data_IF_127359457621
#
_entry.id   IF_127359457621
#
_cell.length_a   1.000
_cell.length_b   1.000
_cell.length_c   1.000
_cell.angle_alpha   90.00
_cell.angle_beta   90.00
_cell.angle_gamma   90.00
#
_symmetry.space_group_name_H-M   'P 1'
#
loop_
_entity.id
_entity.type
_entity.pdbx_description
1 polymer ?
#
# COMPACT_ATOMS: atom_id res chain seq x y z
N UNK A 1 3.77 -8.02 15.59
CA UNK A 1 3.24 -7.09 15.81
C UNK A 1 1.76 -6.88 14.61
N UNK A 2 0.54 -6.62 14.96
CA UNK A 2 -0.65 -6.80 14.36
C UNK A 2 -1.57 -5.16 14.02
N UNK A 3 -0.93 -4.95 12.78
CA UNK A 3 -1.54 -3.23 12.21
C UNK A 3 -2.98 -3.32 12.23
N UNK A 4 -3.61 -2.80 12.99
CA UNK A 4 -4.92 -2.79 12.82
C UNK A 4 -5.24 -1.70 11.79
N UNK A 5 -5.44 -1.74 10.47
CA UNK A 5 -5.88 -0.43 9.38
C UNK A 5 -7.51 -0.36 9.63
N UNK A 6 -7.67 1.52 10.11
CA UNK A 6 -9.12 1.62 10.01
C UNK A 6 -9.02 2.34 9.18
N UNK A 7 -9.00 2.21 7.81
CA UNK A 7 -9.35 3.02 6.55
C UNK A 7 -10.73 3.14 6.81
N UNK A 8 -11.51 3.92 6.42
CA UNK A 8 -13.21 4.06 5.62
C UNK A 8 -12.55 4.43 4.44
N UNK A 9 -13.08 2.87 3.73
CA UNK A 9 -13.21 3.49 2.40
C UNK A 9 -13.81 4.03 2.15
N UNK A 10 -13.31 5.54 1.61
CA UNK A 10 -14.25 6.75 1.15
C UNK A 10 -13.74 7.19 -0.17
N UNK A 11 -15.00 7.30 -0.86
CA UNK A 11 -14.78 8.15 -2.19
C UNK A 11 -13.94 9.47 -2.47
N UNK A 12 -13.41 9.80 -3.83
CA UNK A 12 -12.78 10.78 -4.53
C UNK A 12 -12.02 11.52 -3.01
N UNK A 13 -11.17 12.30 -3.45
CA UNK A 13 -10.30 13.33 -2.89
C UNK A 13 -10.85 14.54 -2.23
N UNK A 14 -12.02 15.02 -2.97
CA UNK A 14 -12.82 15.66 -2.20
C UNK A 14 -13.53 15.36 -1.18
N UNK A 15 -13.82 14.41 -0.97
CA UNK A 15 -14.87 13.67 0.60
C UNK A 15 -13.16 13.03 1.50
N UNK A 16 -12.36 13.02 0.88
CA UNK A 16 -11.82 12.67 1.85
C UNK A 16 -11.23 13.74 2.82
N UNK A 17 -11.02 15.14 2.54
CA UNK A 17 -10.74 16.36 3.00
C UNK A 17 -11.82 16.81 4.63
N UNK A 18 -12.97 15.66 4.26
CA UNK A 18 -13.85 16.41 5.38
C UNK A 18 -13.91 14.97 6.34
N UNK A 19 -12.54 13.84 6.44
CA UNK A 19 -12.93 13.04 7.22
C UNK A 19 -11.57 12.90 8.07
N UNK A 20 -11.25 12.58 9.82
CA UNK A 20 -9.95 12.40 10.17
C UNK A 20 -9.91 11.13 10.19
N UNK A 21 -9.45 10.30 8.83
CA UNK A 21 -8.51 9.10 8.87
C UNK A 21 -7.66 8.75 9.45
N UNK A 22 -7.12 7.42 10.51
CA UNK A 22 -6.26 7.25 11.11
C UNK A 22 -5.54 5.55 10.88
N UNK A 23 -4.56 5.43 11.87
CA UNK A 23 -4.27 3.73 11.55
C UNK A 23 -3.81 3.73 12.79
N UNK A 24 -4.06 2.52 13.40
CA UNK A 24 -3.43 2.21 14.40
C UNK A 24 -2.80 1.07 14.38
N UNK A 25 -1.52 0.90 15.17
CA UNK A 25 -0.73 -0.46 15.15
C UNK A 25 -1.14 -0.89 16.93
N UNK A 26 -1.12 -1.94 16.56
CA UNK A 26 -1.64 -3.21 18.12
C UNK A 26 -0.81 -3.70 18.20
N UNK A 27 -0.18 -4.61 19.73
CA UNK A 27 0.54 -5.32 20.20
C UNK A 27 -0.76 -5.82 20.85
N UNK A 28 -0.91 -7.35 21.29
CA UNK A 28 -1.49 -8.52 22.26
C UNK A 28 -2.74 -7.57 22.72
N UNK A 29 -3.70 -6.82 21.90
CA UNK A 29 -4.93 -5.96 21.86
C UNK A 29 -4.26 -4.87 22.48
N UNK A 30 -3.43 -4.05 22.60
CA UNK A 30 -3.20 -2.78 23.08
C UNK A 30 -2.83 -1.93 21.82
N UNK A 31 -3.58 -0.52 22.20
CA UNK A 31 -2.50 0.39 21.10
C UNK A 31 -1.14 0.68 21.24
N UNK A 32 -0.77 0.80 20.66
CA UNK A 32 0.92 0.89 20.68
C UNK A 32 1.31 2.21 20.05
N UNK A 33 0.40 2.51 18.41
CA UNK A 33 0.83 3.73 18.40
C UNK A 33 -0.55 4.38 17.31
N UNK A 34 -0.92 5.54 16.79
CA UNK A 34 -1.70 6.16 16.30
C UNK A 34 -1.52 7.20 15.28
N UNK A 35 -1.20 6.80 14.25
CA UNK A 35 -1.81 8.12 12.80
C UNK A 35 -2.91 8.54 12.67
N UNK A 36 -2.45 9.77 12.74
CA UNK A 36 -3.89 10.68 12.55
C UNK A 36 -3.42 11.18 10.95
N UNK A 37 -4.09 11.77 9.81
CA UNK A 37 -4.42 12.22 8.96
C UNK A 37 -3.64 14.00 8.86
N UNK A 38 -3.80 14.28 10.04
CA UNK A 38 -3.23 15.53 10.21
C UNK A 38 -1.68 15.36 10.56
N UNK A 39 -1.09 14.54 10.59
CA UNK A 39 0.43 14.38 10.86
C UNK A 39 0.87 13.92 9.54
N UNK A 40 0.33 13.87 8.24
CA UNK A 40 0.69 13.69 6.72
C UNK A 40 0.60 14.59 5.79
N UNK A 41 0.24 16.35 6.86
CA UNK A 41 0.50 17.35 6.17
C UNK A 41 1.36 17.51 5.40
N UNK A 42 1.55 18.98 4.23
CA UNK A 42 2.81 19.05 3.49
C UNK A 42 3.71 19.76 4.82
N UNK A 43 4.73 19.45 4.11
CA UNK A 43 5.69 20.42 4.85
C UNK A 43 7.06 21.17 3.66
N UNK A 44 7.20 22.70 3.61
CA UNK A 44 7.60 23.03 2.63
C UNK A 44 9.16 23.27 2.42
N UNK A 45 9.34 22.91 3.81
CA UNK A 45 10.81 22.97 4.05
C UNK A 45 11.65 21.78 3.65
N UNK A 46 10.72 20.77 3.82
CA UNK A 46 11.20 19.37 2.95
C UNK A 46 11.02 19.25 2.07
N UNK A 47 9.99 19.90 0.97
CA UNK A 47 10.10 19.46 -0.35
C UNK A 47 8.68 18.58 -0.24
N UNK A 48 8.27 18.38 0.87
CA UNK A 48 7.14 16.71 1.08
C UNK A 48 5.37 17.63 0.29
N UNK A 49 4.96 17.27 -0.57
CA UNK A 49 3.46 17.64 -0.64
C UNK A 49 2.42 16.92 0.34
N UNK A 50 1.27 17.16 0.28
CA UNK A 50 0.04 16.47 1.19
C UNK A 50 0.55 14.77 0.85
N UNK A 51 0.60 14.45 2.27
CA UNK A 51 -0.03 12.76 2.35
C UNK A 51 -1.00 12.11 2.68
N UNK A 52 -1.87 11.24 1.81
CA UNK A 52 -3.03 11.22 2.22
C UNK A 52 -2.82 9.34 2.78
N UNK A 53 -3.10 9.37 3.82
CA UNK A 53 -3.66 7.80 4.44
C UNK A 53 -4.64 7.20 2.94
N UNK A 54 -4.29 6.38 2.72
CA UNK A 54 -5.10 5.81 1.45
C UNK A 54 -6.29 5.69 1.46
N UNK A 55 -7.00 6.18 0.38
CA UNK A 55 -8.28 6.09 0.16
C UNK A 55 -8.83 4.91 -0.63
N UNK A 56 -8.08 3.90 -1.26
CA UNK A 56 -8.47 3.10 -2.03
C UNK A 56 -7.95 1.67 -1.16
N UNK A 57 -8.43 0.89 -1.39
CA UNK A 57 -8.45 -0.72 -0.77
C UNK A 57 -7.02 -1.37 -1.17
N UNK A 58 -6.37 -1.95 0.03
CA UNK A 58 -5.34 -1.74 0.17
C UNK A 58 -5.10 -3.73 -0.01
N UNK A 59 -4.10 -4.22 0.06
CA UNK A 59 -3.70 -6.26 0.10
C UNK A 59 -2.96 -6.04 0.93
N UNK A 60 -2.95 -7.05 1.92
CA UNK A 60 -2.06 -7.55 3.05
C UNK A 60 -1.09 -8.26 2.67
N UNK A 61 0.42 -7.91 3.15
CA UNK A 61 1.63 -8.67 2.87
C UNK A 61 1.79 -9.13 3.79
N UNK A 62 2.85 -10.44 3.88
CA UNK A 62 3.44 -11.00 4.97
C UNK A 62 4.57 -11.11 4.28
N UNK A 63 5.20 -11.29 4.72
CA UNK A 63 7.18 -11.25 4.20
C UNK A 63 7.96 -11.55 5.47
N UNK A 64 8.73 -12.80 4.85
CA UNK A 64 10.52 -13.20 5.53
C UNK A 64 10.87 -12.63 4.56
N UNK A 65 12.17 -11.70 4.85
CA UNK A 65 13.00 -11.52 4.25
C UNK A 65 14.38 -10.42 5.11
N UNK A 66 15.56 -10.76 3.98
CA UNK A 66 16.87 -10.17 4.52
C UNK A 66 17.25 -9.03 3.53
N UNK A 67 17.56 -7.72 4.63
CA UNK A 67 17.81 -7.02 3.41
C UNK A 67 19.49 -6.18 4.53
N UNK A 68 20.44 -5.73 3.29
CA UNK A 68 21.69 -4.79 4.01
C UNK A 68 20.60 -3.36 3.60
N UNK A 69 19.87 -2.95 3.65
CA UNK A 69 19.31 -1.40 3.97
C UNK A 69 18.44 -0.78 4.89
N UNK A 70 18.49 -1.87 5.88
CA UNK A 70 17.80 -1.34 6.87
C UNK A 70 18.84 -1.78 8.02
N UNK A 71 19.85 -1.90 7.93
CA UNK A 71 20.95 -2.99 8.90
C UNK A 71 22.27 -3.25 9.01
N UNK A 72 23.23 -3.06 9.70
CA UNK A 72 24.22 -4.67 9.03
C UNK A 72 23.48 -6.00 9.28
N UNK A 73 24.07 -6.68 8.35
CA UNK A 73 23.56 -8.54 8.50
C UNK A 73 24.91 -8.96 8.91
N UNK A 74 24.71 -9.80 10.08
CA UNK A 74 25.70 -10.90 10.62
C UNK A 74 25.36 -12.37 9.96
N UNK A 75 26.05 -12.06 8.56
CA UNK A 75 25.24 -13.74 8.33
C UNK A 75 26.38 -14.68 9.01
N UNK A 76 27.43 -14.85 9.92
CA UNK A 76 28.69 -16.00 10.15
C UNK A 76 27.58 -16.25 11.36
N UNK A 77 26.35 -15.25 12.46
CA UNK A 77 25.55 -16.10 13.47
C UNK A 77 23.83 -16.67 13.46
N UNK A 78 23.79 -16.00 11.85
CA UNK A 78 22.49 -16.65 11.23
C UNK A 78 22.45 -17.72 11.08
N UNK A 79 21.24 -18.43 11.61
CA UNK A 79 20.93 -19.89 11.12
C UNK A 79 19.47 -19.75 10.33
N UNK A 80 19.80 -20.70 9.09
CA UNK A 80 18.94 -20.91 7.89
C UNK A 80 18.34 -22.32 8.08
N UNK A 81 17.02 -22.69 7.72
CA UNK A 81 16.45 -22.06 7.43
C UNK A 81 15.74 -21.06 7.85
N UNK A 82 14.99 -19.76 8.01
CA UNK A 82 14.49 -18.97 8.66
C UNK A 82 12.98 -19.31 8.83
N UNK A 83 12.17 -19.36 9.96
CA UNK A 83 10.78 -19.83 9.47
C UNK A 83 9.96 -18.68 10.20
N UNK A 84 8.96 -17.96 9.69
CA UNK A 84 8.01 -16.79 9.90
C UNK A 84 6.30 -18.08 9.98
N UNK A 85 6.04 -18.48 11.07
CA UNK A 85 4.92 -19.43 11.29
C UNK A 85 3.71 -18.04 11.74
N UNK A 86 2.38 -17.94 11.08
CA UNK A 86 1.29 -17.45 10.96
C UNK A 86 0.37 -18.50 11.30
N UNK A 87 -0.12 -18.68 12.63
CA UNK A 87 -1.67 -19.61 12.49
C UNK A 87 -2.56 -18.78 12.44
N UNK A 88 -2.91 -17.52 11.93
CA UNK A 88 -4.09 -17.49 11.22
C UNK A 88 -4.67 -15.47 11.34
N UNK A 89 -5.23 -15.27 10.03
CA UNK A 89 -4.76 -13.51 9.92
C UNK A 89 -6.49 -13.80 9.74
N UNK A 90 -6.56 -12.46 10.71
CA UNK A 90 -8.11 -11.45 11.17
C UNK A 90 -8.48 -10.66 10.44
N UNK A 91 -9.34 -10.12 9.79
CA UNK A 91 -9.78 -9.27 8.72
C UNK A 91 -10.90 -8.58 8.92
N UNK A 92 -11.32 -7.79 9.17
CA UNK A 92 -12.57 -6.86 9.84
C UNK A 92 -13.12 -5.94 8.70
N UNK A 93 -14.58 -5.52 8.10
CA UNK A 93 -14.89 -4.39 7.77
C UNK A 93 -15.88 -4.22 8.71
N UNK A 94 -16.08 -2.57 8.96
CA UNK A 94 -17.51 -2.17 9.35
C UNK A 94 -18.98 -3.21 9.27
N UNK A 95 -19.90 -3.15 10.06
CA UNK A 95 -20.96 -3.93 9.59
C UNK A 95 -21.78 -2.75 8.92
N UNK A 96 -22.45 -3.31 7.34
CA UNK A 96 -22.83 -2.93 6.93
C UNK A 96 -21.88 -1.92 5.61
N UNK A 97 -20.73 -1.69 5.55
CA UNK A 97 -20.14 -1.14 5.51
C UNK A 97 -18.99 -2.29 4.78
N UNK A 98 -19.42 -3.71 4.23
CA UNK A 98 -18.70 -4.88 3.43
C UNK A 98 -18.67 -4.59 2.47
N UNK A 99 -17.54 -4.38 1.88
CA UNK A 99 -17.60 -4.18 0.13
C UNK A 99 -16.04 -5.19 -0.02
N UNK A 100 -15.61 -6.35 -1.19
CA UNK A 100 -15.16 -7.20 -1.64
C UNK A 100 -14.84 -6.85 -3.13
N UNK A 101 -15.09 -5.52 -3.73
CA UNK A 101 -14.98 -5.59 -4.74
C UNK A 101 -14.68 -4.13 -5.04
N UNK A 102 -13.52 -3.75 -5.48
CA UNK A 102 -12.91 -2.74 -6.45
C UNK A 102 -14.30 -1.94 -7.60
N UNK A 103 -15.48 -2.64 -7.50
CA UNK A 103 -16.05 -2.57 -9.11
C UNK A 103 -16.71 -1.17 -9.48
N UNK A 104 -15.65 -0.30 -9.44
CA UNK A 104 -16.32 1.28 -9.98
C UNK A 104 -17.32 2.37 -9.40
N UNK A 105 -17.93 1.58 -7.96
CA UNK A 105 -18.80 2.41 -7.25
C UNK A 105 -18.16 3.70 -6.79
N UNK A 106 -16.82 3.79 -7.13
CA UNK A 106 -16.28 5.24 -7.30
C UNK A 106 -15.41 5.43 -8.45
N UNK A 107 -16.23 5.90 -9.12
CA UNK A 107 -15.89 6.17 -10.87
C UNK A 107 -14.44 7.36 -11.06
N UNK A 108 -14.50 8.21 -9.95
CA UNK A 108 -13.30 8.70 -8.85
C UNK A 108 -12.00 8.08 -8.72
N UNK A 109 -12.29 7.28 -8.72
CA UNK A 109 -10.77 6.23 -8.36
C UNK A 109 -11.02 4.96 -9.43
N UNK A 110 -10.13 4.98 -10.81
CA UNK A 110 -9.78 4.57 -11.74
C UNK A 110 -9.01 3.38 -11.54
N UNK A 111 -8.63 2.84 -10.54
CA UNK A 111 -7.91 1.93 -10.23
C UNK A 111 -8.56 0.45 -11.01
N UNK A 112 -9.75 -0.07 -11.18
CA UNK A 112 -10.20 -0.98 -11.78
C UNK A 112 -9.94 -0.73 -13.39
N UNK A 113 -10.18 0.67 -13.92
CA UNK A 113 -9.89 0.68 -15.40
C UNK A 113 -8.45 0.28 -15.67
N UNK A 114 -7.33 1.16 -14.44
CA UNK A 114 -6.35 0.51 -14.64
C UNK A 114 -5.71 -0.46 -14.71
N UNK A 115 -5.99 -1.54 -13.75
CA UNK A 115 -5.96 -2.55 -13.34
C UNK A 115 -6.31 -3.32 -14.76
N UNK A 116 -7.09 -3.24 -15.24
CA UNK A 116 -7.83 -3.53 -16.22
C UNK A 116 -6.88 -3.32 -17.85
N UNK A 117 -6.58 -2.55 -18.03
CA UNK A 117 -5.53 -1.89 -18.94
C UNK A 117 -4.48 -2.13 -18.56
N UNK A 118 -3.69 -2.51 -18.00
CA UNK A 118 -2.55 -3.60 -17.75
C UNK A 118 -2.56 -4.72 -16.77
N UNK A 119 -3.58 -5.29 -17.26
CA UNK A 119 -4.05 -6.91 -16.31
C UNK A 119 -3.18 -7.99 -16.91
N UNK A 120 -2.44 -8.20 -17.54
CA UNK A 120 -1.09 -9.00 -17.68
C UNK A 120 -0.41 -8.60 -16.55
N UNK A 121 0.02 -7.37 -16.57
CA UNK A 121 0.69 -7.18 -14.82
C UNK A 121 0.63 -7.53 -13.73
N UNK A 122 -1.18 -7.33 -13.49
CA UNK A 122 -1.50 -7.67 -12.20
C UNK A 122 -1.84 -9.21 -12.34
N UNK A 123 -2.08 -10.08 -12.91
CA UNK A 123 -2.53 -10.94 -13.42
C UNK A 123 -1.11 -11.91 -13.68
N UNK A 124 0.25 -11.67 -13.71
CA UNK A 124 0.92 -12.74 -14.25
C UNK A 124 1.71 -12.61 -12.73
N UNK A 125 2.16 -13.56 -12.04
CA UNK A 125 3.13 -13.59 -11.06
C UNK A 125 4.55 -13.85 -11.49
N UNK A 126 4.92 -14.21 -12.78
CA UNK A 126 5.96 -14.01 -13.44
C UNK A 126 6.83 -12.30 -13.99
N UNK A 127 5.90 -11.55 -13.52
CA UNK A 127 5.79 -10.35 -14.09
C UNK A 127 6.81 -9.42 -12.97
N UNK A 128 7.71 -8.91 -12.36
CA UNK A 128 7.81 -8.42 -11.15
C UNK A 128 8.47 -7.04 -11.33
N UNK A 129 8.74 -6.39 -12.58
CA UNK A 129 9.31 -5.21 -12.67
C UNK A 129 8.38 -4.43 -13.81
N UNK A 130 8.49 -3.54 -13.68
CA UNK A 130 7.38 -2.62 -14.60
C UNK A 130 8.25 -2.35 -16.02
N UNK A 131 9.53 -1.63 -15.96
CA UNK A 131 10.50 -1.49 -16.50
C UNK A 131 11.48 -2.26 -17.09
N UNK A 132 11.77 -2.94 -18.52
CA UNK A 132 13.04 -3.60 -18.22
C UNK A 132 12.60 -4.44 -19.45
N UNK A 133 13.28 -5.69 -19.99
CA UNK A 133 13.39 -6.42 -20.87
C UNK A 133 11.78 -7.76 -20.11
N UNK A 134 11.07 -8.38 -20.76
CA UNK A 134 10.46 -9.51 -20.37
C UNK A 134 11.34 -11.00 -20.19
N UNK A 135 12.87 -10.86 -20.94
CA UNK A 135 13.46 -11.78 -19.74
C UNK A 135 13.98 -11.85 -18.56
N UNK A 136 13.82 -10.55 -17.95
CA UNK A 136 14.21 -10.29 -16.42
C UNK A 136 13.02 -9.99 -16.14
N UNK A 137 12.00 -10.91 -16.20
CA UNK A 137 10.55 -10.62 -14.96
C UNK A 137 10.00 -9.07 -15.73
N UNK A 138 10.39 -8.34 -16.51
CA UNK A 138 9.92 -7.15 -16.80
C UNK A 138 8.40 -6.89 -17.62
N UNK A 139 7.21 -6.49 -17.36
CA UNK A 139 6.51 -6.11 -18.10
C UNK A 139 6.66 -5.40 -19.20
N UNK A 140 7.81 -4.63 -19.36
CA UNK A 140 7.97 -3.54 -20.31
C UNK A 140 7.63 -2.51 -20.75
N UNK A 141 6.97 -1.81 -19.83
CA UNK A 141 5.93 -1.12 -20.04
C UNK A 141 6.96 0.60 -19.85
N UNK A 142 6.65 1.53 -20.32
CA UNK A 142 7.14 3.03 -18.85
C UNK A 142 6.37 2.78 -18.18
N UNK A 143 7.20 3.74 -17.18
CA UNK A 143 6.57 3.76 -15.95
C UNK A 143 5.28 4.79 -15.78
N UNK A 144 3.97 3.88 -15.49
CA UNK A 144 2.85 5.01 -15.42
C UNK A 144 2.67 6.49 -15.10
N UNK A 145 2.87 7.61 -15.36
CA UNK A 145 2.74 8.94 -14.89
C UNK A 145 1.31 9.08 -14.27
N UNK A 146 2.43 10.36 -13.21
CA UNK A 146 0.73 10.65 -12.12
C UNK A 146 0.87 11.85 -12.71
N UNK A 147 -0.66 11.95 -12.81
CA UNK A 147 -0.93 13.38 -13.10
C UNK A 147 -0.38 14.73 -12.60
N UNK A 148 0.43 14.59 -11.51
CA UNK A 148 1.33 15.74 -11.22
C UNK A 148 2.34 16.26 -11.81
N UNK A 149 2.74 15.58 -12.83
CA UNK A 149 3.84 15.74 -13.62
C UNK A 149 4.29 16.49 -15.05
N UNK A 150 3.07 17.32 -15.84
CA UNK A 150 3.54 17.80 -17.05
C UNK A 150 3.63 19.02 -16.98
N UNK A 151 3.77 19.75 -15.76
CA UNK A 151 4.42 20.87 -15.47
C UNK A 151 6.17 21.00 -15.32
N UNK A 152 7.23 20.43 -16.25
CA UNK A 152 8.67 21.08 -15.77
C UNK A 152 8.72 21.71 -17.33
N UNK A 153 9.26 23.25 -17.12
CA UNK A 153 10.32 23.50 -17.48
C UNK A 153 11.39 23.21 -17.37
#
# INVERSE_FOLDING_TARGET
MFAIFHSHQLSGAEYYRNQDPYVIWMTAGRKSWTLRAGALGPDEETEVGQRLVPPEPMYLILNLGLSNGFGYVDFDHLKFPGVMSVDYVRFYQDEGMESLSCDGAFPEMPTVSYIDKYSEAYQNPNLTAWRGKRKNAAYGQKFPLNMMKDECS
#
